data_IF_944896832938
#
_entry.id   IF_944896832938
#
_cell.length_a   1.000
_cell.length_b   1.000
_cell.length_c   1.000
_cell.angle_alpha   90.00
_cell.angle_beta   90.00
_cell.angle_gamma   90.00
#
_symmetry.space_group_name_H-M   'P 1'
#
loop_
_entity.id
_entity.type
_entity.pdbx_description
1 polymer ?
#
# COMPACT_ATOMS: atom_id res chain seq x y z
N UNK A 1 23.65 26.28 -15.50
CA UNK A 1 23.46 27.29 -14.12
C UNK A 1 24.18 26.29 -13.40
N UNK A 2 24.35 27.21 -11.88
CA UNK A 2 24.36 26.59 -11.01
C UNK A 2 23.27 27.07 -10.22
N UNK A 3 22.35 25.64 -9.75
CA UNK A 3 21.52 25.61 -9.65
C UNK A 3 21.67 26.61 -7.72
N UNK A 4 20.57 27.48 -7.62
CA UNK A 4 20.90 28.54 -6.38
C UNK A 4 21.32 27.87 -5.04
N UNK A 5 22.25 27.98 -4.83
CA UNK A 5 22.18 26.76 -3.47
C UNK A 5 21.38 27.53 -2.41
N UNK A 6 21.52 26.37 -1.22
CA UNK A 6 20.57 26.68 0.09
C UNK A 6 21.32 27.42 1.01
N UNK A 7 20.91 28.12 1.72
CA UNK A 7 21.64 28.22 2.64
C UNK A 7 22.61 27.72 3.29
N UNK A 8 21.97 26.70 4.41
CA UNK A 8 22.87 25.55 4.45
C UNK A 8 24.35 24.84 3.69
N UNK A 9 23.96 25.03 2.31
CA UNK A 9 25.40 24.47 1.24
C UNK A 9 26.52 25.39 1.51
N UNK A 10 25.58 27.11 1.18
CA UNK A 10 26.63 27.83 1.47
C UNK A 10 27.06 28.06 2.59
N UNK A 11 26.50 27.84 4.00
CA UNK A 11 27.49 28.01 4.83
C UNK A 11 28.06 26.66 5.16
N UNK A 12 28.23 25.06 4.35
CA UNK A 12 28.69 23.79 4.25
C UNK A 12 30.17 24.96 3.82
N UNK A 13 30.32 25.42 2.59
CA UNK A 13 31.18 25.55 2.29
C UNK A 13 32.03 27.19 2.74
N UNK A 14 31.18 27.91 3.67
CA UNK A 14 32.07 29.15 4.22
C UNK A 14 32.70 28.55 5.49
N UNK A 15 32.62 27.15 5.74
CA UNK A 15 33.10 26.61 6.86
C UNK A 15 33.38 25.33 6.83
N UNK A 16 34.96 25.11 5.72
CA UNK A 16 35.21 23.52 5.05
C UNK A 16 36.22 23.08 6.41
N UNK A 17 36.88 23.88 7.01
CA UNK A 17 37.58 22.72 8.07
C UNK A 17 36.76 23.05 9.54
N UNK A 18 35.24 22.83 9.24
CA UNK A 18 34.55 22.24 10.17
C UNK A 18 34.53 20.60 10.35
N UNK A 19 34.06 20.27 11.09
CA UNK A 19 33.87 18.68 11.46
C UNK A 19 32.04 18.33 11.71
N UNK A 20 31.68 18.40 10.28
CA UNK A 20 30.46 18.20 9.80
C UNK A 20 29.56 16.69 9.92
N UNK A 21 28.74 16.82 10.29
CA UNK A 21 27.92 15.27 10.65
C UNK A 21 27.16 14.96 9.51
N UNK A 22 27.64 14.40 8.41
CA UNK A 22 27.58 13.78 7.28
C UNK A 22 26.74 13.28 6.85
N UNK A 23 26.40 12.38 8.23
CA UNK A 23 25.10 11.54 8.09
C UNK A 23 23.95 12.22 8.49
N UNK A 24 23.68 13.27 9.05
CA UNK A 24 22.63 14.28 9.07
C UNK A 24 22.63 14.93 8.24
N UNK A 25 23.80 15.65 7.24
CA UNK A 25 23.67 16.01 5.74
C UNK A 25 23.21 15.33 4.81
N UNK A 26 23.34 14.13 5.21
CA UNK A 26 23.14 13.06 3.81
C UNK A 26 21.23 13.14 3.76
N UNK A 27 20.70 13.04 4.28
CA UNK A 27 19.21 12.98 4.27
C UNK A 27 18.35 14.13 4.94
N UNK A 28 19.64 15.31 4.75
CA UNK A 28 18.61 16.56 5.16
C UNK A 28 18.16 17.22 4.11
N UNK A 29 16.39 17.55 3.99
CA UNK A 29 15.86 18.40 3.23
C UNK A 29 16.20 19.56 2.56
N UNK A 30 17.18 20.25 3.00
CA UNK A 30 18.06 21.59 2.96
C UNK A 30 19.04 21.30 1.62
N UNK A 31 20.04 19.87 1.61
CA UNK A 31 20.48 19.56 0.79
C UNK A 31 19.83 18.81 -0.66
N UNK A 32 20.47 19.69 -2.05
CA UNK A 32 20.26 19.51 -3.07
C UNK A 32 21.40 18.17 -3.40
N UNK A 33 20.25 17.27 -4.61
CA UNK A 33 20.77 15.99 -4.83
C UNK A 33 22.67 17.02 -6.36
N UNK A 34 21.86 17.99 -6.56
CA UNK A 34 22.87 19.13 -7.52
C UNK A 34 24.37 18.99 -6.37
N UNK A 35 23.81 19.60 -5.19
CA UNK A 35 24.95 19.76 -4.53
C UNK A 35 25.73 18.38 -3.97
N UNK A 36 25.17 17.12 -3.66
CA UNK A 36 26.02 16.19 -3.56
C UNK A 36 26.76 15.49 -4.36
N UNK A 37 25.99 15.88 -5.90
CA UNK A 37 26.94 15.27 -6.87
C UNK A 37 28.41 16.55 -7.57
N UNK A 38 27.58 17.78 -7.20
CA UNK A 38 29.19 18.81 -7.38
C UNK A 38 29.67 18.39 -6.48
N UNK A 39 29.74 18.53 -5.38
CA UNK A 39 30.79 17.83 -3.81
C UNK A 39 31.30 16.44 -3.72
N UNK A 40 30.78 15.88 -5.06
CA UNK A 40 30.66 14.24 -4.76
C UNK A 40 32.20 13.98 -3.77
N UNK A 41 33.29 14.11 -3.77
CA UNK A 41 34.18 13.99 -2.52
C UNK A 41 34.13 14.03 -1.10
N UNK A 42 32.91 14.57 -0.86
CA UNK A 42 32.50 14.74 0.83
C UNK A 42 32.06 13.24 0.42
N UNK A 43 32.12 13.15 1.95
CA UNK A 43 31.94 11.60 2.51
C UNK A 43 30.25 11.33 3.14
N UNK A 44 29.42 11.41 1.98
CA UNK A 44 27.77 11.51 2.06
C UNK A 44 28.08 10.10 2.34
N UNK A 45 27.12 9.29 2.79
CA UNK A 45 26.32 8.90 3.24
C UNK A 45 25.10 7.72 2.35
N UNK A 46 25.21 7.19 1.29
CA UNK A 46 24.20 6.72 0.55
C UNK A 46 23.05 6.45 0.82
N UNK A 47 23.22 5.44 2.03
CA UNK A 47 22.05 5.11 2.31
C UNK A 47 20.78 5.99 3.03
N UNK A 48 21.93 7.32 3.41
CA UNK A 48 20.83 8.33 4.13
C UNK A 48 20.51 9.37 2.80
N UNK A 49 21.11 9.50 1.63
CA UNK A 49 20.98 10.31 0.39
C UNK A 49 19.62 9.45 -0.08
N UNK A 50 19.50 8.23 -0.16
CA UNK A 50 18.77 7.49 -0.72
C UNK A 50 17.59 7.43 -0.04
N UNK A 51 17.18 8.06 1.29
CA UNK A 51 15.99 8.03 2.06
C UNK A 51 15.76 9.81 2.13
N UNK A 52 16.43 11.01 1.62
CA UNK A 52 16.49 12.29 1.04
C UNK A 52 15.31 12.45 0.20
N UNK A 53 13.95 13.30 0.67
CA UNK A 53 12.43 13.70 0.51
C UNK A 53 13.44 14.64 -0.78
N UNK A 54 14.23 15.16 -1.65
CA UNK A 54 14.85 15.86 -2.52
C UNK A 54 15.00 14.34 -3.66
N UNK A 55 15.54 13.43 -3.52
CA UNK A 55 16.01 12.42 -4.60
C UNK A 55 14.55 12.68 -5.31
N UNK A 56 15.04 12.56 -6.78
CA UNK A 56 13.44 11.91 -7.85
C UNK A 56 14.46 11.13 -8.82
N UNK A 57 13.21 10.12 -9.08
CA UNK A 57 13.56 9.24 -10.35
C UNK A 57 14.84 9.63 -10.92
N UNK A 58 14.53 10.68 -11.42
CA UNK A 58 15.55 11.04 -12.53
C UNK A 58 17.33 11.26 -11.71
N UNK A 59 17.44 11.85 -10.72
CA UNK A 59 18.61 11.65 -10.02
C UNK A 59 19.24 10.65 -10.08
N UNK A 60 18.62 9.55 -9.95
CA UNK A 60 18.80 7.70 -10.01
C UNK A 60 19.10 7.32 -11.33
N UNK A 61 18.17 7.65 -12.22
CA UNK A 61 18.40 7.47 -13.84
C UNK A 61 19.39 8.02 -14.36
N UNK A 62 19.67 9.36 -14.27
CA UNK A 62 21.21 9.99 -14.52
C UNK A 62 22.17 9.54 -13.71
N UNK A 63 22.14 9.03 -12.44
CA UNK A 63 23.38 8.47 -11.48
C UNK A 63 23.50 7.49 -11.16
N UNK A 64 23.60 6.29 -11.93
CA UNK A 64 23.30 4.64 -11.88
C UNK A 64 24.29 4.16 -11.45
N UNK A 65 25.49 5.07 -11.92
CA UNK A 65 26.52 4.30 -10.83
C UNK A 65 26.89 4.57 -9.64
N UNK A 66 26.24 5.57 -8.72
CA UNK A 66 26.11 5.78 -7.31
C UNK A 66 25.81 4.35 -6.16
N UNK A 67 26.29 4.62 -5.62
CA UNK A 67 26.10 3.18 -4.43
C UNK A 67 24.39 3.25 -4.22
N UNK A 68 23.53 3.39 -4.75
CA UNK A 68 22.35 3.84 -4.20
C UNK A 68 21.59 2.84 -3.68
N UNK A 69 20.97 2.97 -2.29
CA UNK A 69 19.86 2.17 -1.53
C UNK A 69 18.65 1.74 -1.75
N UNK A 70 18.40 0.77 -2.94
CA UNK A 70 17.27 0.46 -3.05
C UNK A 70 16.11 -0.14 -2.42
N UNK A 71 16.09 -0.30 -0.98
CA UNK A 71 15.38 -0.21 -0.18
C UNK A 71 14.99 0.79 0.32
N UNK A 72 15.65 1.78 0.70
CA UNK A 72 15.32 3.05 1.00
C UNK A 72 14.67 3.79 -0.45
N UNK A 73 15.16 3.56 -1.31
CA UNK A 73 14.21 4.29 -2.57
C UNK A 73 13.06 3.63 -2.67
N UNK A 74 12.56 2.47 -2.29
CA UNK A 74 11.35 1.44 -2.41
C UNK A 74 10.55 2.50 -1.34
N UNK A 75 11.31 2.73 -0.09
CA UNK A 75 9.97 3.83 0.92
C UNK A 75 10.13 5.02 0.90
N UNK A 76 10.85 5.53 -0.18
CA UNK A 76 10.64 6.59 -0.42
C UNK A 76 9.36 7.46 -0.85
N UNK A 77 8.38 8.64 -0.56
CA UNK A 77 7.15 8.98 -0.84
C UNK A 77 7.09 9.56 -2.48
N UNK A 78 8.47 10.11 -2.65
CA UNK A 78 8.54 10.34 -3.91
C UNK A 78 8.90 9.34 -5.00
N UNK A 79 8.89 8.34 -4.72
CA UNK A 79 8.88 7.01 -5.66
C UNK A 79 7.43 6.47 -5.67
N UNK A 80 6.78 6.22 -6.49
CA UNK A 80 5.77 5.66 -6.95
C UNK A 80 6.38 4.41 -8.14
N UNK A 81 5.25 4.01 -8.25
CA UNK A 81 5.24 2.15 -9.24
C UNK A 81 5.42 2.92 -10.39
N UNK A 82 5.84 4.11 -10.65
CA UNK A 82 5.74 4.51 -12.21
C UNK A 82 7.00 4.32 -12.82
N UNK A 83 7.82 5.30 -11.52
CA UNK A 83 8.78 5.54 -11.49
C UNK A 83 9.95 4.11 -11.43
N UNK A 84 9.33 3.00 -10.86
CA UNK A 84 10.10 1.87 -10.81
C UNK A 84 10.37 1.11 -12.25
N UNK A 85 9.10 1.23 -12.87
CA UNK A 85 9.30 0.92 -14.60
C UNK A 85 10.23 1.54 -15.15
N UNK A 86 10.79 2.73 -14.64
CA UNK A 86 11.67 3.51 -15.74
C UNK A 86 13.18 2.87 -15.31
N UNK A 87 12.91 2.03 -14.45
CA UNK A 87 14.48 1.55 -13.94
C UNK A 87 14.40 -0.19 -14.19
N UNK A 88 14.24 -0.78 -14.81
CA UNK A 88 13.40 -2.27 -14.82
C UNK A 88 15.11 -3.58 -14.44
N UNK A 89 15.73 -2.67 -14.62
CA UNK A 89 17.27 -3.66 -14.29
C UNK A 89 17.69 -3.21 -12.82
N UNK A 90 17.47 -2.38 -12.39
CA UNK A 90 17.68 -1.78 -10.54
C UNK A 90 17.14 -3.43 -9.74
N UNK A 91 18.05 -3.43 -8.92
CA UNK A 91 17.89 -4.32 -7.70
C UNK A 91 16.59 -3.97 -6.70
N UNK A 92 15.92 -3.75 -7.46
CA UNK A 92 14.44 -2.93 -6.28
C UNK A 92 14.35 -4.10 -5.45
N UNK A 93 14.09 -3.91 -3.96
CA UNK A 93 13.65 -4.77 -3.08
C UNK A 93 11.48 -4.91 -3.14
N UNK A 94 11.56 -6.23 -3.62
CA UNK A 94 10.38 -6.49 -4.33
C UNK A 94 9.56 -6.66 -2.96
N UNK A 95 9.75 -7.28 -2.04
CA UNK A 95 9.20 -7.08 -0.39
C UNK A 95 8.68 -5.77 -0.08
N UNK A 96 9.25 -5.18 -0.58
CA UNK A 96 8.71 -3.63 0.41
C UNK A 96 8.13 -3.08 -1.07
N UNK A 97 7.96 -3.33 -2.51
CA UNK A 97 7.00 -3.12 -3.24
C UNK A 97 5.72 -3.62 -3.24
N UNK A 98 6.11 -4.95 -2.62
CA UNK A 98 4.45 -5.85 -2.80
C UNK A 98 3.55 -4.68 -1.12
N UNK A 99 4.36 -4.20 -0.78
CA UNK A 99 3.64 -2.85 0.70
C UNK A 99 3.08 -2.17 -0.51
N UNK A 100 3.13 -1.62 -1.48
CA UNK A 100 2.58 -0.36 -2.77
C UNK A 100 1.52 -0.30 -2.20
N UNK A 101 0.31 0.54 -2.23
CA UNK A 101 -1.17 0.76 -2.00
C UNK A 101 -1.76 0.91 -3.35
N UNK A 102 -1.19 0.58 -4.64
CA UNK A 102 -2.12 0.36 -5.13
C UNK A 102 -0.83 0.23 -6.40
N UNK A 103 -1.09 -1.23 -6.67
CA UNK A 103 -0.17 -2.62 -7.95
C UNK A 103 -1.12 -2.47 -9.02
N UNK A 104 -0.74 -1.71 -9.90
CA UNK A 104 -1.80 -2.34 -11.40
C UNK A 104 -1.92 -3.82 -12.00
N UNK A 105 -2.52 -4.00 -12.70
CA UNK A 105 -2.83 -5.20 -13.19
C UNK A 105 -1.56 -5.74 -14.09
N UNK A 106 -1.73 -4.53 -14.82
CA UNK A 106 -0.79 -4.22 -15.89
C UNK A 106 0.99 -4.65 -15.17
N UNK A 107 1.54 -3.42 -14.04
CA UNK A 107 2.70 -3.40 -13.66
C UNK A 107 2.83 -4.75 -12.79
N UNK A 108 1.88 -5.72 -12.74
CA UNK A 108 2.27 -7.08 -11.46
C UNK A 108 2.62 -8.15 -13.00
N UNK A 109 1.54 -7.65 -14.22
CA UNK A 109 1.87 -8.49 -15.25
C UNK A 109 3.44 -8.74 -15.67
N UNK A 110 3.67 -7.62 -15.73
CA UNK A 110 5.51 -7.42 -16.39
C UNK A 110 6.54 -7.75 -15.92
N UNK A 111 5.89 -7.72 -14.17
CA UNK A 111 6.95 -7.88 -13.34
C UNK A 111 6.44 -9.41 -12.37
N UNK A 112 5.87 -10.45 -12.85
CA UNK A 112 5.02 -11.52 -11.84
C UNK A 112 6.02 -12.82 -12.00
N UNK A 113 7.09 -12.38 -12.44
CA UNK A 113 8.37 -13.50 -11.96
C UNK A 113 9.12 -13.10 -11.21
N UNK A 114 9.19 -11.71 -10.68
CA UNK A 114 9.60 -11.23 -9.09
C UNK A 114 9.28 -11.68 -8.10
N UNK A 115 10.39 -11.71 -7.35
CA UNK A 115 10.17 -12.28 -5.45
C UNK A 115 9.39 -11.21 -4.97
N UNK A 116 7.97 -11.17 -5.15
CA UNK A 116 6.71 -10.97 -4.40
C UNK A 116 6.80 -11.56 -2.91
N UNK A 117 6.54 -11.06 -2.08
CA UNK A 117 5.87 -10.82 -0.41
C UNK A 117 4.43 -11.29 -0.79
N UNK A 118 4.45 -12.39 -0.78
CA UNK A 118 2.70 -13.20 -0.89
C UNK A 118 1.58 -12.67 0.12
N UNK A 119 1.80 -12.75 1.75
CA UNK A 119 1.84 -11.90 2.82
C UNK A 119 1.48 -10.75 2.85
N UNK A 120 2.44 -9.92 1.99
CA UNK A 120 2.47 -8.56 2.30
C UNK A 120 1.31 -8.07 1.35
N UNK A 121 1.04 -9.24 -0.16
CA UNK A 121 0.46 -8.81 -1.51
C UNK A 121 -1.36 -8.90 -0.94
N UNK A 122 -1.23 -10.16 -0.41
CA UNK A 122 -2.65 -10.54 0.07
C UNK A 122 -2.79 -9.44 1.44
N UNK A 123 -2.29 -8.79 2.38
CA UNK A 123 -3.02 -7.60 2.89
C UNK A 123 -3.03 -6.29 2.57
N UNK A 124 -2.94 -6.03 1.06
CA UNK A 124 -3.19 -5.14 0.06
C UNK A 124 -4.79 -4.72 0.16
N UNK A 125 -5.33 -3.99 0.88
CA UNK A 125 -6.56 -3.75 0.90
C UNK A 125 -7.16 -3.00 -0.13
N UNK A 126 -6.57 -2.83 -1.17
CA UNK A 126 -7.12 -1.98 -2.41
C UNK A 126 -6.86 -3.24 -3.53
N UNK A 127 -5.70 -4.41 -3.24
CA UNK A 127 -5.75 -4.74 -4.54
C UNK A 127 -6.60 -5.19 -5.50
N UNK A 128 -6.25 -5.15 -6.64
CA UNK A 128 -7.36 -5.81 -7.70
C UNK A 128 -7.69 -7.43 -7.55
N UNK A 129 -8.91 -7.88 -7.03
CA UNK A 129 -9.28 -9.05 -7.09
C UNK A 129 -8.62 -9.80 -8.68
N UNK A 130 -8.71 -8.85 -9.78
CA UNK A 130 -8.49 -9.48 -11.13
C UNK A 130 -7.10 -9.83 -10.91
N UNK A 131 -5.86 -9.76 -10.36
CA UNK A 131 -4.55 -9.96 -10.47
C UNK A 131 -4.84 -11.27 -9.50
N UNK A 132 -5.58 -11.51 -8.50
CA UNK A 132 -5.44 -12.84 -7.48
C UNK A 132 -6.40 -14.33 -8.64
N UNK A 133 -7.33 -13.44 -9.27
CA UNK A 133 -7.85 -14.43 -10.01
C UNK A 133 -7.09 -14.94 -11.27
N UNK A 134 -6.31 -13.82 -11.59
CA UNK A 134 -4.91 -14.64 -12.80
C UNK A 134 -4.07 -14.99 -12.79
N UNK A 135 -3.79 -15.33 -10.73
CA UNK A 135 -2.50 -16.00 -10.34
C UNK A 135 -3.20 -16.62 -9.18
N UNK A 136 -4.39 -17.53 -9.37
CA UNK A 136 -4.56 -18.55 -8.47
C UNK A 136 -3.94 -19.24 -7.62
N UNK A 137 -3.14 -19.66 -8.80
CA UNK A 137 -2.08 -21.11 -8.20
C UNK A 137 -1.02 -20.36 -7.28
N UNK A 138 -0.68 -19.13 -6.71
CA UNK A 138 0.24 -18.37 -6.05
C UNK A 138 -0.58 -18.34 -4.60
N UNK A 139 0.55 -18.57 -3.85
CA UNK A 139 0.44 -18.65 -2.52
C UNK A 139 -0.36 -17.58 -1.53
N UNK A 140 -1.39 -17.37 -1.88
CA UNK A 140 -2.41 -16.05 -1.14
C UNK A 140 -2.71 -16.11 0.31
N UNK A 141 -2.36 -15.48 1.13
CA UNK A 141 -2.87 -15.27 2.60
C UNK A 141 -4.42 -14.67 2.34
N UNK A 142 -5.44 -15.99 2.40
CA UNK A 142 -6.90 -15.84 2.28
C UNK A 142 -7.30 -15.17 3.57
N UNK A 143 -6.67 -14.89 4.66
CA UNK A 143 -7.05 -13.97 6.02
C UNK A 143 -7.08 -13.00 5.55
N UNK A 144 -4.99 -12.09 4.70
CA UNK A 144 -5.49 -10.97 4.26
C UNK A 144 -6.13 -10.71 3.03
N UNK A 145 -6.81 -11.14 2.57
CA UNK A 145 -7.53 -11.44 0.92
C UNK A 145 -9.35 -11.21 1.74
N UNK A 146 -9.35 -11.76 2.82
CA UNK A 146 -10.93 -11.54 3.19
C UNK A 146 -10.75 -9.90 3.81
N UNK A 147 -9.81 -8.75 3.99
CA UNK A 147 -9.95 -7.75 4.19
C UNK A 147 -10.17 -6.79 3.48
N UNK A 148 -9.79 -7.08 1.87
CA UNK A 148 -10.01 -6.46 0.79
C UNK A 148 -11.09 -6.02 0.43
N UNK A 149 -11.08 -4.66 0.02
CA UNK A 149 -12.36 -4.07 -0.71
C UNK A 149 -12.69 -3.72 -1.73
N UNK A 150 -12.06 -4.45 -2.58
CA UNK A 150 -12.68 -4.75 -3.77
C UNK A 150 -13.50 -6.39 -4.15
N UNK A 151 -13.80 -7.14 -3.24
CA UNK A 151 -14.37 -8.16 -2.94
C UNK A 151 -15.59 -7.91 -3.97
N UNK A 152 -16.02 -8.74 -4.94
CA UNK A 152 -16.99 -9.45 -5.43
C UNK A 152 -17.78 -10.42 -5.12
N UNK A 153 -19.29 -10.61 -5.15
CA UNK A 153 -19.96 -11.90 -5.08
C UNK A 153 -19.49 -12.42 -6.50
N UNK A 154 -18.79 -12.59 -7.31
CA UNK A 154 -18.61 -13.55 -8.37
C UNK A 154 -16.82 -14.21 -8.15
N UNK A 155 -15.92 -12.85 -7.34
CA UNK A 155 -14.91 -13.42 -7.03
C UNK A 155 -15.00 -14.70 -5.62
N UNK A 156 -15.86 -14.10 -4.83
CA UNK A 156 -16.01 -15.34 -3.71
C UNK A 156 -16.45 -16.56 -4.05
N UNK A 157 -17.12 -16.57 -5.05
CA UNK A 157 -18.06 -17.87 -5.63
C UNK A 157 -16.64 -18.70 -6.89
N UNK A 158 -15.94 -17.56 -6.92
CA UNK A 158 -15.19 -18.71 -7.97
C UNK A 158 -13.83 -19.19 -6.48
N UNK A 159 -14.10 -18.80 -5.71
CA UNK A 159 -13.11 -19.03 -4.59
C UNK A 159 -13.65 -19.23 -3.45
N UNK A 160 -15.33 -20.25 -3.57
CA UNK A 160 -15.91 -20.30 -2.39
C UNK A 160 -14.91 -22.00 -1.57
N UNK A 161 -13.78 -22.58 -2.21
CA UNK A 161 -13.44 -23.45 -1.29
C UNK A 161 -12.26 -23.14 -0.70
N UNK A 162 -11.87 -21.80 -0.75
CA UNK A 162 -10.76 -21.61 -0.09
C UNK A 162 -11.55 -20.92 1.73
N UNK A 163 -10.05 -20.37 2.33
CA UNK A 163 -10.81 -20.74 4.08
C UNK A 163 -10.79 -18.63 4.24
N UNK A 164 -11.81 -18.45 4.04
CA UNK A 164 -12.35 -17.30 4.10
C UNK A 164 -12.15 -16.84 5.65
N UNK A 165 -12.05 -15.83 6.24
CA UNK A 165 -11.49 -15.49 7.30
C UNK A 165 -12.91 -14.80 7.62
N UNK A 166 -13.76 -15.19 7.94
CA UNK A 166 -15.12 -14.39 8.00
C UNK A 166 -15.42 -13.76 8.99
N UNK A 167 -14.78 -13.40 10.15
CA UNK A 167 -14.39 -11.95 11.54
C UNK A 167 -14.06 -11.25 10.33
N UNK A 168 -13.36 -11.08 9.46
CA UNK A 168 -12.41 -10.05 8.52
C UNK A 168 -13.75 -9.67 7.73
N UNK A 169 -14.11 -10.62 6.51
CA UNK A 169 -15.16 -10.05 6.17
C UNK A 169 -16.76 -9.39 6.75
N UNK A 170 -16.60 -9.83 7.97
CA UNK A 170 -17.79 -9.42 8.85
C UNK A 170 -17.70 -7.64 9.22
N UNK A 171 -16.64 -7.73 9.43
CA UNK A 171 -15.89 -5.73 9.76
C UNK A 171 -15.58 -5.09 8.25
N UNK A 172 -15.82 -5.16 7.10
CA UNK A 172 -15.51 -4.94 6.34
C UNK A 172 -16.47 -4.38 5.44
N UNK A 173 -16.17 -2.87 5.53
CA UNK A 173 -17.63 -2.10 5.12
C UNK A 173 -17.62 -1.93 3.81
N UNK A 174 -17.35 -2.47 2.76
CA UNK A 174 -17.41 -2.76 1.46
C UNK A 174 -18.23 -3.65 0.84
N UNK A 175 -18.33 -4.59 2.30
CA UNK A 175 -19.44 -6.11 1.74
C UNK A 175 -20.51 -6.05 1.76
N UNK A 176 -20.87 -6.14 0.52
CA UNK A 176 -22.32 -5.82 0.43
C UNK A 176 -23.53 -7.15 0.47
N UNK A 177 -24.91 -6.16 0.37
CA UNK A 177 -25.55 -7.28 0.87
C UNK A 177 -25.98 -8.48 0.29
N UNK A 178 -25.77 -8.67 -1.59
CA UNK A 178 -26.21 -9.73 -2.24
C UNK A 178 -24.55 -10.57 -2.04
N UNK A 179 -23.57 -10.35 -1.59
CA UNK A 179 -22.65 -11.56 -1.00
C UNK A 179 -23.22 -11.81 0.92
N UNK A 180 -23.42 -11.53 1.43
CA UNK A 180 -24.18 -11.65 2.66
C UNK A 180 -25.70 -12.95 2.76
N UNK A 181 -26.77 -12.47 1.51
CA UNK A 181 -27.51 -13.20 1.54
C UNK A 181 -26.78 -14.97 0.59
N UNK A 182 -25.78 -14.47 -0.07
CA UNK A 182 -25.65 -15.58 -1.07
C UNK A 182 -24.77 -16.50 0.29
N UNK A 183 -24.28 -15.90 1.03
CA UNK A 183 -23.08 -17.07 2.14
C UNK A 183 -23.48 -16.81 3.13
N UNK A 184 -25.24 -16.86 3.34
CA UNK A 184 -25.92 -16.65 4.75
C UNK A 184 -25.44 -17.45 5.63
N UNK A 185 -25.25 -18.80 5.20
CA UNK A 185 -25.03 -19.90 6.34
C UNK A 185 -23.31 -19.85 6.81
N UNK A 186 -22.63 -19.15 6.18
CA UNK A 186 -21.35 -18.87 6.57
C UNK A 186 -21.30 -18.16 8.59
N UNK A 187 -20.18 -18.63 8.71
CA UNK A 187 -20.03 -18.03 10.31
C UNK A 187 -19.54 -16.82 10.10
N UNK A 188 -21.06 -15.37 9.95
CA UNK A 188 -20.67 -14.26 10.09
C UNK A 188 -20.87 -14.01 11.71
N UNK A 189 -19.84 -12.52 11.50
CA UNK A 189 -19.99 -12.11 13.38
C UNK A 189 -21.39 -10.99 13.24
N UNK A 190 -22.08 -11.34 13.50
CA UNK A 190 -23.70 -9.96 12.75
C UNK A 190 -23.42 -9.14 14.06
N UNK A 191 -22.85 -8.96 14.55
CA UNK A 191 -22.43 -7.71 15.85
C UNK A 191 -21.39 -6.49 15.24
N UNK A 192 -20.92 -7.36 14.24
CA UNK A 192 -19.51 -6.66 13.59
C UNK A 192 -20.55 -5.97 12.07
N UNK A 193 -21.12 -7.00 11.57
CA UNK A 193 -22.32 -6.51 10.60
C UNK A 193 -23.59 -5.82 10.65
N UNK A 194 -23.97 -5.66 12.01
CA UNK A 194 -24.43 -4.54 12.61
C UNK A 194 -24.27 -3.30 11.95
N UNK A 195 -23.30 -2.80 11.82
CA UNK A 195 -22.25 -1.58 11.17
C UNK A 195 -22.18 -1.70 9.67
N UNK A 196 -22.50 -2.35 9.13
CA UNK A 196 -22.27 -2.42 7.47
C UNK A 196 -23.69 -1.46 6.87
N UNK A 197 -23.30 -0.45 5.86
CA UNK A 197 -24.62 0.40 5.79
C UNK A 197 -25.30 -0.05 4.45
N UNK A 198 -24.49 -1.07 4.26
CA UNK A 198 -25.82 -2.03 3.05
C UNK A 198 -26.81 -2.70 3.61
N UNK A 199 -26.92 -3.12 5.09
CA UNK A 199 -27.61 -3.68 5.87
C UNK A 199 -29.30 -3.10 5.98
N UNK A 200 -30.00 -3.22 5.75
CA UNK A 200 -31.56 -2.68 5.76
C UNK A 200 -32.45 -3.73 6.57
N UNK A 201 -33.81 -2.64 6.82
CA UNK A 201 -34.96 -3.39 7.66
C UNK A 201 -35.07 -4.53 7.43
N UNK A 202 -35.49 -4.66 6.06
CA UNK A 202 -36.11 -5.70 5.50
C UNK A 202 -34.99 -7.06 5.34
N UNK A 203 -33.81 -6.81 5.68
CA UNK A 203 -32.90 -7.95 6.01
C UNK A 203 -33.14 -8.20 7.09
N UNK A 204 -32.65 -7.65 7.78
CA UNK A 204 -33.26 -7.54 9.55
C UNK A 204 -34.07 -8.17 10.10
N UNK A 205 -35.53 -7.93 9.70
CA UNK A 205 -36.64 -8.27 9.58
C UNK A 205 -36.74 -9.92 9.06
N UNK A 206 -36.18 -10.02 7.97
CA UNK A 206 -36.12 -11.81 7.49
C UNK A 206 -34.97 -12.73 8.42
N UNK A 207 -33.94 -12.09 8.55
CA UNK A 207 -33.26 -12.80 9.61
C UNK A 207 -32.99 -12.36 10.98
N UNK A 208 -34.49 -12.60 11.93
CA UNK A 208 -34.65 -11.76 13.88
C UNK A 208 -33.75 -12.75 14.31
N UNK A 209 -33.14 -14.09 13.49
CA UNK A 209 -32.69 -14.84 14.51
C UNK A 209 -31.18 -14.70 14.53
N UNK A 210 -30.45 -13.85 13.91
CA UNK A 210 -29.17 -13.48 14.02
C UNK A 210 -28.66 -12.85 15.19
N UNK A 211 -27.44 -12.70 15.83
CA UNK A 211 -26.90 -11.91 16.81
C UNK A 211 -26.86 -10.61 16.38
N UNK A 212 -28.00 -9.42 15.99
CA UNK A 212 -27.79 -8.61 15.87
C UNK A 212 -27.19 -7.05 17.29
N UNK A 213 -26.63 -6.50 17.11
CA UNK A 213 -26.50 -5.66 17.69
C UNK A 213 -27.48 -4.36 17.31
N UNK A 214 -28.36 -3.99 18.40
CA UNK A 214 -29.50 -3.00 17.94
C UNK A 214 -28.97 -1.33 17.95
N UNK A 215 -28.11 -1.39 19.00
CA UNK A 215 -27.81 0.05 19.20
C UNK A 215 -27.01 0.36 18.03
N UNK A 216 -26.02 -0.41 17.00
CA UNK A 216 -25.35 -0.26 15.96
C UNK A 216 -26.11 0.17 14.73
N UNK A 217 -27.51 -0.84 14.34
CA UNK A 217 -28.28 -0.73 13.74
C UNK A 217 -29.30 0.31 13.72
N UNK A 218 -29.69 1.07 14.69
CA UNK A 218 -30.31 1.97 15.02
C UNK A 218 -29.32 3.17 14.87
N UNK A 219 -28.35 3.51 14.81
CA UNK A 219 -27.05 4.18 14.46
C UNK A 219 -26.92 4.44 13.24
N UNK A 220 -27.54 3.64 12.25
CA UNK A 220 -27.22 3.48 10.86
C UNK A 220 -28.13 3.82 9.86
N UNK A 221 -28.37 5.27 8.80
CA UNK A 221 -29.15 5.97 8.36
C UNK A 221 -30.40 4.59 7.51
N UNK A 222 -29.22 3.57 7.11
CA UNK A 222 -30.10 2.90 6.09
C UNK A 222 -31.28 2.76 6.91
N UNK A 223 -31.43 2.57 8.17
CA UNK A 223 -32.56 2.00 8.90
C UNK A 223 -33.57 3.10 9.47
N UNK A 224 -33.09 4.10 9.15
CA UNK A 224 -34.08 5.09 9.77
C UNK A 224 -35.44 6.19 8.76
N UNK A 225 -34.76 5.45 7.24
CA UNK A 225 -35.90 5.86 6.05
C UNK A 225 -37.43 6.01 6.27
N UNK A 226 -37.63 4.08 6.67
CA UNK A 226 -38.43 3.41 6.55
C UNK A 226 -39.91 3.77 7.87
N UNK A 227 -39.09 4.73 8.83
CA UNK A 227 -40.30 4.41 9.61
C UNK A 227 -41.39 6.17 9.98
N UNK A 228 -41.29 6.65 8.82
CA UNK A 228 -42.01 7.90 7.71
C UNK A 228 -43.73 7.76 7.12
#
# INVERSE_FOLDING_TARGET
MIDKLTELEKIILYFPNKKWNWHMLSKNKQVTFSFIIHYSLFPWNWNLVSSNPNIKVVNVLENRDKPWNWLSLCLNQEFDIENINLIPDAPWDWASISRHKQLSFDFFLTNKEKSWDWYLLSHNLNLDVKIIEFLSELPWDWDGISKNMNLTLSFMKKFQDKQWNWYFLSKNPCIKLNIISYFIDKPWDWIQLSNNQYINHEFVRLHQDKSWNWDKLFGNNSLNTSFK
#
